data_IF_173206174364
#
_entry.id   IF_173206174364
#
_cell.length_a   1.000
_cell.length_b   1.000
_cell.length_c   1.000
_cell.angle_alpha   90.00
_cell.angle_beta   90.00
_cell.angle_gamma   90.00
#
_symmetry.space_group_name_H-M   'P 1'
#
loop_
_entity.id
_entity.type
_entity.pdbx_description
1 polymer ?
#
# COMPACT_ATOMS: atom_id res chain seq x y z
N UNK A 1 8.28 1.10 -17.23
CA UNK A 1 8.05 1.07 -15.48
C UNK A 1 9.13 0.72 -14.94
N UNK A 2 9.54 -0.98 -14.96
CA UNK A 2 10.02 -1.82 -13.93
C UNK A 2 11.59 -1.98 -14.12
N UNK A 3 12.06 -0.84 -15.24
CA UNK A 3 13.66 -0.48 -15.10
C UNK A 3 14.04 0.75 -14.36
N UNK A 4 12.96 1.87 -14.36
CA UNK A 4 13.05 3.12 -13.67
C UNK A 4 13.92 2.98 -12.47
N UNK A 5 14.76 3.55 -12.16
CA UNK A 5 15.39 3.87 -10.78
C UNK A 5 14.34 4.42 -9.70
N UNK A 6 13.12 5.36 -10.20
CA UNK A 6 12.54 5.06 -9.00
C UNK A 6 11.83 3.74 -8.56
N UNK A 7 11.11 3.32 -9.34
CA UNK A 7 10.49 1.85 -9.56
C UNK A 7 11.58 0.70 -8.94
N UNK A 8 13.24 0.91 -8.96
CA UNK A 8 13.95 -0.09 -8.26
C UNK A 8 14.54 0.71 -6.67
N UNK A 9 13.91 1.39 -6.09
CA UNK A 9 14.67 2.57 -4.96
C UNK A 9 13.15 2.57 -4.62
N UNK A 10 11.46 2.08 -4.77
CA UNK A 10 10.84 2.11 -3.92
C UNK A 10 10.71 0.66 -3.24
N UNK A 11 11.26 -0.48 -4.28
CA UNK A 11 11.34 -2.03 -4.30
C UNK A 11 12.23 -2.12 -3.13
N UNK A 12 13.42 -1.39 -3.33
CA UNK A 12 14.80 -1.84 -2.21
C UNK A 12 14.52 -1.18 -1.23
N UNK A 13 13.23 -0.13 -0.81
CA UNK A 13 12.58 0.66 0.54
C UNK A 13 11.38 -0.13 1.26
N UNK A 14 11.30 -1.17 0.32
CA UNK A 14 10.18 -1.94 0.50
C UNK A 14 8.78 -1.01 1.13
N UNK A 15 8.57 -0.23 0.05
CA UNK A 15 7.59 0.83 0.32
C UNK A 15 5.86 0.45 -0.52
N UNK A 16 6.14 -0.84 -0.96
CA UNK A 16 5.21 -1.76 -1.71
C UNK A 16 4.60 -2.70 -0.80
N UNK A 17 3.02 -2.09 -0.09
CA UNK A 17 2.25 -2.69 1.40
C UNK A 17 1.02 -3.23 0.29
N UNK A 18 0.23 -4.75 0.81
CA UNK A 18 -1.13 -4.72 -0.11
C UNK A 18 -1.55 -4.52 1.69
N UNK A 19 -2.33 -3.89 2.12
CA UNK A 19 -3.22 -3.32 3.14
C UNK A 19 -4.66 -3.94 3.00
N UNK A 20 -5.12 -4.41 3.89
CA UNK A 20 -6.77 -4.71 4.27
C UNK A 20 -7.05 -3.61 5.34
N UNK A 21 -8.41 -2.89 5.21
CA UNK A 21 -8.15 -2.20 6.33
C UNK A 21 -9.71 -2.87 7.39
N UNK A 22 -9.51 -2.99 8.25
CA UNK A 22 -10.79 -3.31 9.10
C UNK A 22 -10.95 -2.15 10.91
N UNK A 23 -11.84 -3.09 11.06
CA UNK A 23 -11.84 -2.30 12.68
C UNK A 23 -11.52 -3.19 13.98
N UNK A 24 -11.05 -2.65 14.67
CA UNK A 24 -10.37 -3.20 15.81
C UNK A 24 -11.41 -3.74 16.64
N UNK A 25 -12.49 -3.43 16.44
CA UNK A 25 -13.77 -3.85 17.53
C UNK A 25 -14.98 -2.68 16.83
N UNK A 26 -16.11 -3.44 17.62
CA UNK A 26 -17.51 -3.15 17.11
C UNK A 26 -18.13 -1.35 17.01
N UNK A 27 -16.92 -0.66 17.78
CA UNK A 27 -17.19 0.96 18.39
C UNK A 27 -16.59 1.74 16.79
N UNK A 28 -16.38 0.90 16.10
CA UNK A 28 -15.53 1.21 14.81
C UNK A 28 -14.34 2.81 15.01
N UNK A 29 -13.61 2.87 16.13
CA UNK A 29 -13.26 3.98 16.74
C UNK A 29 -11.48 3.74 16.02
N UNK A 30 -11.08 3.13 15.59
CA UNK A 30 -10.05 2.90 14.70
C UNK A 30 -9.57 1.43 14.16
N UNK A 31 -9.52 2.49 12.55
CA UNK A 31 -9.10 1.83 11.65
C UNK A 31 -7.36 1.25 11.62
N UNK A 32 -7.63 -0.51 12.30
CA UNK A 32 -6.18 -1.22 11.81
C UNK A 32 -6.24 -1.35 9.86
N UNK A 33 -4.61 -1.67 9.79
CA UNK A 33 -4.50 -2.61 8.48
C UNK A 33 -3.42 -3.81 8.82
N UNK A 34 -4.46 -4.69 8.42
CA UNK A 34 -4.37 -6.08 8.20
C UNK A 34 -3.19 -6.45 6.25
N UNK A 35 -2.28 -7.55 6.62
CA UNK A 35 -1.51 -7.25 5.32
C UNK A 35 -0.14 -7.94 5.03
N UNK A 36 0.41 -7.41 4.03
CA UNK A 36 2.20 -8.08 4.15
C UNK A 36 2.80 -6.93 2.98
N UNK A 37 4.32 -6.87 3.31
CA UNK A 37 4.96 -6.06 2.65
C UNK A 37 5.42 -6.84 1.51
N UNK A 38 5.40 -6.41 0.22
CA UNK A 38 5.81 -7.33 -1.01
C UNK A 38 7.14 -6.49 -1.43
N UNK A 39 8.30 -7.39 -1.65
CA UNK A 39 9.28 -7.62 -1.75
C UNK A 39 9.71 -8.18 -3.13
N UNK A 40 10.73 -7.54 -3.51
CA UNK A 40 11.16 -8.06 -5.42
C UNK A 40 9.85 -8.03 -6.33
N UNK A 41 9.57 -7.08 -6.38
CA UNK A 41 8.43 -7.47 -7.46
C UNK A 41 8.58 -7.77 -8.66
N UNK A 42 9.54 -7.32 -9.61
CA UNK A 42 10.30 -8.20 -10.61
C UNK A 42 9.58 -10.11 -10.28
N UNK A 43 10.50 -10.88 -9.18
CA UNK A 43 10.53 -11.80 -9.11
C UNK A 43 9.11 -12.57 -9.32
N UNK A 44 8.82 -13.36 -10.46
CA UNK A 44 7.63 -14.12 -10.39
C UNK A 44 7.22 -15.33 -9.05
N UNK A 45 8.36 -15.77 -8.44
CA UNK A 45 8.17 -16.23 -7.25
C UNK A 45 7.84 -16.04 -6.45
N UNK A 46 8.62 -14.38 -6.32
CA UNK A 46 8.49 -13.58 -4.61
C UNK A 46 6.43 -13.20 -4.48
N UNK A 47 5.99 -12.77 -5.94
CA UNK A 47 4.98 -12.62 -6.59
C UNK A 47 3.77 -13.33 -6.02
N UNK A 48 4.49 -15.05 -6.32
CA UNK A 48 2.86 -16.29 -5.78
C UNK A 48 3.48 -16.29 -4.64
N UNK A 49 4.54 -16.15 -3.50
CA UNK A 49 4.70 -16.65 -2.68
C UNK A 49 4.30 -15.39 -1.84
N UNK A 50 4.04 -13.85 -2.04
CA UNK A 50 2.75 -13.26 -1.37
C UNK A 50 2.04 -13.20 -1.69
N UNK A 51 1.33 -13.61 -2.78
CA UNK A 51 -0.06 -14.52 -2.61
C UNK A 51 -0.79 -15.06 -2.08
N UNK A 52 0.08 -16.31 -2.00
CA UNK A 52 0.14 -17.77 -0.77
C UNK A 52 -0.09 -17.33 0.65
N UNK A 53 1.00 -15.97 1.09
CA UNK A 53 0.89 -15.00 2.30
C UNK A 53 -0.37 -14.99 2.08
N UNK A 54 -0.89 -13.77 1.38
CA UNK A 54 -2.27 -12.68 1.61
C UNK A 54 -2.78 -13.81 1.82
N UNK A 55 -3.32 -14.85 0.71
CA UNK A 55 -4.46 -15.56 0.96
C UNK A 55 -4.39 -16.64 2.04
N UNK A 56 -3.22 -16.61 2.72
CA UNK A 56 -3.42 -17.73 4.25
C UNK A 56 -3.89 -16.63 5.18
N UNK A 57 -3.14 -15.11 5.09
CA UNK A 57 -4.05 -13.92 6.04
C UNK A 57 -5.18 -14.32 5.94
N UNK A 58 -6.18 -14.12 4.79
CA UNK A 58 -7.22 -13.84 4.50
C UNK A 58 -8.36 -14.73 4.95
N UNK A 59 -7.72 -16.12 4.57
CA UNK A 59 -9.04 -17.52 4.86
C UNK A 59 -8.62 -18.09 6.15
N UNK A 60 -7.47 -17.80 6.21
CA UNK A 60 -7.59 -18.84 7.72
C UNK A 60 -7.65 -18.67 9.27
N UNK A 61 -7.95 -16.95 9.56
CA UNK A 61 -9.39 -16.65 10.71
C UNK A 61 -10.38 -16.13 9.85
N UNK A 62 -11.58 -16.84 9.82
CA UNK A 62 -13.10 -16.49 9.98
C UNK A 62 -12.79 -15.37 10.96
N UNK A 63 -12.62 -14.60 12.04
CA UNK A 63 -13.01 -13.85 12.47
C UNK A 63 -12.56 -12.50 11.75
N UNK A 64 -11.45 -12.66 11.23
CA UNK A 64 -10.78 -11.53 10.35
C UNK A 64 -11.29 -11.60 9.29
N UNK A 65 -11.71 -12.77 8.59
CA UNK A 65 -12.42 -12.25 7.35
C UNK A 65 -13.56 -11.55 7.58
N UNK A 66 -14.48 -12.02 8.61
CA UNK A 66 -15.66 -11.24 8.86
C UNK A 66 -15.22 -9.84 9.05
N UNK A 67 -14.42 -9.21 9.99
CA UNK A 67 -14.24 -7.69 10.06
C UNK A 67 -13.72 -7.34 8.31
N UNK A 68 -13.23 -7.89 7.71
CA UNK A 68 -12.56 -7.30 6.70
C UNK A 68 -13.15 -7.04 5.73
N UNK A 69 -14.16 -8.15 5.56
CA UNK A 69 -15.37 -8.13 4.52
C UNK A 69 -16.76 -7.20 5.28
N UNK A 70 -17.09 -6.50 6.39
CA UNK A 70 -17.99 -5.75 6.58
C UNK A 70 -17.29 -4.58 6.87
N UNK A 71 -16.39 -4.47 7.04
CA UNK A 71 -15.13 -2.81 6.67
C UNK A 71 -15.55 -2.86 5.13
N UNK A 72 -15.07 -3.56 3.82
CA UNK A 72 -15.31 -3.63 2.84
C UNK A 72 -16.73 -2.78 2.28
N UNK A 73 -18.07 -3.69 2.77
CA UNK A 73 -19.03 -3.69 2.83
C UNK A 73 -19.59 -2.05 3.02
N UNK A 74 -18.98 -1.19 3.90
CA UNK A 74 -19.62 -0.37 4.39
C UNK A 74 -19.07 1.21 3.92
N UNK A 75 -17.66 0.83 3.36
CA UNK A 75 -16.92 1.71 3.02
C UNK A 75 -16.64 2.20 1.39
N UNK A 76 -17.18 2.89 0.76
CA UNK A 76 -16.87 3.21 -0.30
C UNK A 76 -15.60 3.39 -1.10
N UNK A 77 -14.88 2.88 -1.80
CA UNK A 77 -13.62 2.94 -2.64
C UNK A 77 -13.16 3.60 -3.97
N UNK A 78 -13.29 4.69 -3.26
CA UNK A 78 -12.55 5.57 -4.47
C UNK A 78 -11.50 5.47 -4.65
N UNK A 79 -10.43 4.29 -4.34
CA UNK A 79 -9.09 4.07 -4.70
C UNK A 79 -8.05 5.31 -4.07
N UNK A 80 -8.40 6.27 -3.12
CA UNK A 80 -7.74 7.02 -1.97
C UNK A 80 -7.14 6.64 -0.91
N UNK A 81 -6.54 6.29 -0.37
CA UNK A 81 -5.79 6.30 0.86
C UNK A 81 -7.07 6.98 2.08
N UNK A 82 -7.68 8.19 2.00
CA UNK A 82 -8.35 8.62 2.11
C UNK A 82 -9.94 7.82 2.93
N UNK A 83 -9.86 6.82 1.82
CA UNK A 83 -11.32 5.74 2.61
C UNK A 83 -10.88 4.98 3.71
N UNK A 84 -9.71 4.65 4.39
CA UNK A 84 -9.37 3.56 5.03
C UNK A 84 -8.20 4.81 6.23
N UNK A 85 -7.64 5.76 5.67
CA UNK A 85 -7.38 6.90 6.50
C UNK A 85 -7.45 8.44 6.68
N UNK A 86 -8.70 8.56 6.62
CA UNK A 86 -9.03 10.37 6.37
C UNK A 86 -8.40 10.84 7.58
N UNK A 87 -7.88 10.54 8.25
CA UNK A 87 -7.09 11.74 9.38
C UNK A 87 -5.74 11.35 9.19
N UNK A 88 -5.08 10.88 7.78
CA UNK A 88 -3.57 11.64 7.60
C UNK A 88 -3.65 11.79 5.90
N UNK A 89 -4.55 11.33 5.41
CA UNK A 89 -5.26 11.64 3.89
C UNK A 89 -5.73 12.53 3.64
N UNK A 90 -6.12 13.78 2.62
CA UNK A 90 -7.23 14.20 1.97
C UNK A 90 -7.35 14.31 0.42
N UNK A 91 -8.14 14.07 -0.26
CA UNK A 91 -8.62 13.91 -1.26
C UNK A 91 -8.45 15.34 -1.97
N UNK A 92 -8.50 16.41 -1.13
CA UNK A 92 -8.34 17.52 -1.79
C UNK A 92 -6.62 18.39 -1.58
N UNK A 93 -5.75 18.33 -2.40
CA UNK A 93 -4.54 19.11 -2.36
C UNK A 93 -4.81 20.51 -1.38
N UNK A 94 -4.32 20.06 0.29
CA UNK A 94 -3.94 21.17 1.08
C UNK A 94 -3.08 21.92 1.31
N UNK A 95 -2.36 21.25 0.56
CA UNK A 95 -0.45 22.30 0.70
C UNK A 95 -0.51 23.01 -0.21
N UNK A 96 -0.02 24.59 0.02
CA UNK A 96 0.16 25.58 -0.73
C UNK A 96 1.56 25.12 -1.51
N UNK A 97 1.45 25.75 -2.72
CA UNK A 97 2.70 25.49 -3.79
C UNK A 97 4.11 25.87 -3.21
N UNK A 98 4.11 26.87 -2.55
CA UNK A 98 5.50 28.00 -2.26
C UNK A 98 5.58 27.54 -0.91
N UNK A 99 5.64 26.64 -0.19
CA UNK A 99 6.20 26.21 1.22
C UNK A 99 7.40 25.02 1.21
N UNK A 100 8.25 25.17 1.62
CA UNK A 100 9.42 23.53 1.86
C UNK A 100 8.74 22.97 2.53
N UNK A 101 8.89 21.43 1.88
CA UNK A 101 8.19 20.31 2.49
C UNK A 101 8.69 19.93 3.65
N UNK A 102 7.44 19.94 4.88
CA UNK A 102 7.61 19.81 6.04
C UNK A 102 7.21 18.32 6.24
N UNK A 103 7.91 17.97 7.43
CA UNK A 103 7.29 16.46 7.72
C UNK A 103 6.28 16.30 8.51
N UNK A 104 4.97 15.77 8.18
CA UNK A 104 3.51 15.75 8.28
C UNK A 104 3.26 14.46 9.00
N UNK A 105 4.04 13.83 9.32
CA UNK A 105 3.34 12.15 9.70
C UNK A 105 4.57 11.94 11.04
N UNK A 106 4.21 11.30 12.87
CA UNK A 106 4.96 11.11 13.78
C UNK A 106 4.19 10.10 13.89
N UNK A 107 4.49 8.17 14.27
CA UNK A 107 3.96 7.42 14.48
C UNK A 107 2.52 7.44 14.17
N UNK A 108 2.51 7.35 12.98
CA UNK A 108 0.63 7.34 12.44
C UNK A 108 0.25 8.51 12.62
N UNK A 109 0.65 9.91 13.47
CA UNK A 109 -0.41 11.15 13.58
C UNK A 109 -0.21 12.19 12.86
N UNK A 110 -1.03 13.21 12.30
CA UNK A 110 -0.30 14.32 11.61
C UNK A 110 0.45 14.89 13.30
N UNK A 111 1.24 15.94 12.95
CA UNK A 111 2.16 16.93 13.53
C UNK A 111 1.00 17.82 13.32
N UNK A 112 1.36 18.57 14.60
CA UNK A 112 0.27 20.23 14.96
C UNK A 112 0.75 21.00 13.77
N UNK A 113 -0.63 21.58 13.19
CA UNK A 113 -0.72 22.48 11.90
C UNK A 113 0.19 21.81 11.14
N UNK A 114 0.01 20.06 10.83
CA UNK A 114 0.60 19.97 9.54
C UNK A 114 -0.68 19.43 8.71
N UNK A 115 -0.65 19.95 7.14
CA UNK A 115 -1.98 19.09 6.23
C UNK A 115 -1.53 17.65 5.96
N UNK A 116 -2.62 17.17 5.66
CA UNK A 116 -2.86 16.13 5.56
C UNK A 116 -2.40 15.61 4.15
N UNK A 117 -1.82 14.27 4.14
CA UNK A 117 -1.40 13.81 2.70
C UNK A 117 -1.99 14.35 1.42
N UNK A 118 -2.10 14.92 0.30
CA UNK A 118 -2.63 14.39 -0.86
C UNK A 118 -2.72 13.18 -1.65
N UNK A 119 -4.05 12.81 -1.64
CA UNK A 119 -4.60 11.49 -2.08
C UNK A 119 -5.77 11.32 -2.64
N UNK A 120 -5.34 11.60 -4.04
CA UNK A 120 -6.83 11.97 -5.07
C UNK A 120 -7.69 10.15 -5.50
N UNK A 121 -8.68 10.57 -5.55
CA UNK A 121 -9.61 9.05 -5.97
C UNK A 121 -8.67 8.77 -6.99
N UNK A 122 -9.06 7.36 -7.80
CA UNK A 122 -8.43 6.67 -8.97
C UNK A 122 -8.58 7.41 -10.29
N UNK A 123 -9.55 8.29 -10.50
CA UNK A 123 -9.95 8.82 -11.63
C UNK A 123 -9.35 10.45 -11.82
N UNK A 124 -8.16 10.37 -10.74
CA UNK A 124 -8.23 11.66 -10.88
C UNK A 124 -6.57 11.37 -10.82
N UNK A 125 -6.29 10.81 -10.03
CA UNK A 125 -4.78 10.10 -10.16
C UNK A 125 -3.84 9.00 -11.36
N UNK A 126 -5.22 8.65 -12.36
CA UNK A 126 -4.59 8.35 -13.89
C UNK A 126 -5.85 8.50 -15.03
N UNK A 127 -5.10 8.19 -16.08
CA UNK A 127 -6.00 8.58 -17.10
C UNK A 127 -6.59 7.32 -17.48
N UNK A 128 -7.63 7.34 -18.25
CA UNK A 128 -8.19 6.08 -18.88
C UNK A 128 -7.47 5.32 -19.61
N UNK A 129 -6.86 4.37 -19.51
CA UNK A 129 -5.70 3.54 -20.38
C UNK A 129 -6.37 2.38 -21.50
N UNK A 130 -6.56 2.29 -22.47
CA UNK A 130 -7.07 1.98 -23.59
C UNK A 130 -6.15 0.28 -23.34
N UNK A 131 -6.73 -0.90 -22.85
CA UNK A 131 -5.92 -2.47 -23.00
C UNK A 131 -5.92 -2.78 -24.20
N UNK A 132 -5.52 -3.54 -24.31
CA UNK A 132 -5.42 -4.64 -25.79
C UNK A 132 -6.38 -5.38 -25.85
N UNK A 133 -6.74 -5.89 -26.34
CA UNK A 133 -7.78 -7.30 -26.64
C UNK A 133 -6.61 -8.52 -25.84
N UNK A 134 -7.33 -9.47 -24.98
CA UNK A 134 -6.91 -10.39 -24.15
C UNK A 134 -6.74 -11.07 -25.20
N UNK A 135 -5.45 -11.91 -25.45
CA UNK A 135 -5.16 -12.95 -25.92
C UNK A 135 -5.84 -13.99 -25.17
N UNK A 136 -6.58 -15.40 -26.36
CA UNK A 136 -7.16 -16.11 -25.89
C UNK A 136 -6.80 -17.74 -25.36
N UNK A 137 -5.06 -17.38 -24.78
CA UNK A 137 -4.58 -18.62 -24.32
C UNK A 137 -4.32 -18.53 -23.02
N UNK A 138 -5.10 -20.30 -22.93
CA UNK A 138 -5.09 -20.42 -21.17
C UNK A 138 -3.37 -20.37 -20.62
N UNK A 139 -3.11 -20.04 -19.21
CA UNK A 139 -2.53 -20.29 -18.72
C UNK A 139 -2.24 -21.37 -17.84
N UNK A 140 -2.87 -21.78 -17.62
CA UNK A 140 -3.11 -23.60 -17.08
C UNK A 140 -2.33 -24.66 -18.15
N UNK A 141 -1.32 -24.62 -18.31
CA UNK A 141 -0.81 -25.69 -19.37
C UNK A 141 0.15 -27.13 -18.59
N UNK A 142 -0.05 -26.70 -17.12
CA UNK A 142 0.52 -27.77 -16.91
C UNK A 142 -0.24 -28.05 -15.13
N UNK A 143 -0.13 -29.03 -15.02
CA UNK A 143 -0.96 -29.86 -13.73
C UNK A 143 -0.25 -29.33 -12.19
N UNK A 144 1.20 -29.83 -12.39
CA UNK A 144 2.32 -29.88 -11.58
C UNK A 144 2.36 -28.40 -10.69
N UNK A 145 1.77 -27.48 -11.27
CA UNK A 145 1.59 -26.10 -10.87
C UNK A 145 0.78 -25.95 -9.38
N UNK A 146 0.18 -27.23 -9.31
CA UNK A 146 -0.40 -27.16 -8.15
C UNK A 146 0.59 -27.96 -6.70
N UNK A 147 1.59 -28.36 -7.28
CA UNK A 147 2.92 -28.37 -5.88
C UNK A 147 3.28 -27.20 -5.46
N UNK A 148 3.50 -26.34 -6.02
CA UNK A 148 4.02 -25.00 -5.77
C UNK A 148 2.90 -24.35 -5.00
N UNK A 149 1.61 -24.29 -5.16
CA UNK A 149 0.64 -23.80 -4.69
C UNK A 149 0.34 -24.61 -3.21
N UNK A 150 0.74 -25.67 -2.63
CA UNK A 150 0.61 -27.11 -1.65
C UNK A 150 1.54 -25.61 -0.55
N UNK A 151 0.94 -25.40 0.76
CA UNK A 151 1.31 -24.43 1.57
C UNK A 151 2.44 -25.64 2.53
N UNK A 152 3.55 -24.47 3.29
CA UNK A 152 4.82 -25.04 3.60
C UNK A 152 4.39 -24.38 4.82
N UNK A 153 3.65 -23.41 5.54
CA UNK A 153 2.96 -23.30 6.99
C UNK A 153 4.16 -22.13 7.12
N UNK A 154 4.21 -21.02 6.53
CA UNK A 154 4.77 -19.81 6.77
C UNK A 154 4.03 -18.84 7.87
N UNK A 155 3.99 -18.91 9.44
CA UNK A 155 3.34 -18.43 10.19
C UNK A 155 3.54 -16.52 10.31
N UNK A 156 2.34 -16.16 9.43
CA UNK A 156 2.49 -14.97 9.69
C UNK A 156 1.03 -13.70 10.15
N UNK A 157 1.95 -12.63 11.02
CA UNK A 157 0.40 -12.77 11.75
C UNK A 157 -0.30 -11.53 10.88
N UNK A 158 -0.15 -10.89 10.00
CA UNK A 158 -0.59 -9.80 9.24
C UNK A 158 -0.65 -8.65 9.55
N UNK A 159 0.28 -8.14 10.56
CA UNK A 159 -0.30 -7.00 11.45
C UNK A 159 0.77 -5.83 10.63
N UNK A 160 0.33 -4.93 9.56
CA UNK A 160 1.10 -4.31 8.67
C UNK A 160 1.55 -2.79 9.49
N UNK A 161 0.15 -1.95 10.03
CA UNK A 161 -0.27 -1.19 10.60
C UNK A 161 1.20 -0.73 10.66
N UNK A 162 1.91 -0.46 11.38
CA UNK A 162 3.45 -0.43 11.89
C UNK A 162 4.33 0.17 11.12
N UNK A 163 4.74 -1.09 9.73
CA UNK A 163 5.63 -0.82 8.72
C UNK A 163 5.14 -0.31 8.25
N UNK A 164 3.79 0.11 7.40
CA UNK A 164 3.32 1.20 7.37
C UNK A 164 3.53 2.39 7.28
N UNK A 165 2.99 2.55 8.39
CA UNK A 165 3.66 3.86 9.52
C UNK A 165 4.93 4.33 9.26
N UNK A 166 5.80 2.92 9.40
CA UNK A 166 7.45 3.55 9.22
C UNK A 166 7.71 3.87 8.03
N UNK A 167 7.00 3.21 6.63
CA UNK A 167 7.05 3.54 5.63
C UNK A 167 6.91 4.62 5.27
N UNK A 168 5.77 5.48 5.66
CA UNK A 168 5.45 6.62 5.23
C UNK A 168 6.31 7.89 5.69
N UNK A 169 6.74 8.00 7.11
CA UNK A 169 7.62 8.77 7.37
C UNK A 169 8.68 8.32 6.88
N UNK A 170 9.39 7.01 6.35
CA UNK A 170 10.58 7.10 5.53
C UNK A 170 10.43 7.73 4.13
N UNK A 171 9.25 7.56 2.97
CA UNK A 171 8.72 8.71 2.32
C UNK A 171 9.24 10.10 2.20
N UNK A 172 8.73 10.12 3.56
CA UNK A 172 8.58 11.90 3.92
C UNK A 172 10.27 12.11 3.92
N UNK A 173 11.10 11.51 4.50
CA UNK A 173 12.86 11.99 4.62
C UNK A 173 13.10 11.82 3.45
N UNK A 174 12.79 10.50 2.70
CA UNK A 174 13.34 10.59 1.17
C UNK A 174 13.29 11.88 0.32
N UNK A 175 11.81 12.68 0.49
CA UNK A 175 11.67 14.34 -0.06
C UNK A 175 12.29 14.89 0.34
N UNK A 176 12.70 14.84 1.28
CA UNK A 176 13.37 16.03 2.07
C UNK A 176 15.25 15.83 1.90
N UNK A 177 15.72 14.55 1.75
CA UNK A 177 16.80 14.13 1.13
C UNK A 177 17.25 14.78 -0.22
N UNK A 178 15.75 14.12 -1.17
CA UNK A 178 15.86 14.60 -2.62
C UNK A 178 15.79 16.61 -2.58
N UNK A 179 15.32 17.21 -2.16
CA UNK A 179 15.55 18.57 -2.16
C UNK A 179 16.16 19.05 -1.40
N UNK A 180 16.99 18.57 -0.82
CA UNK A 180 18.47 19.10 -0.24
C UNK A 180 19.65 18.85 -1.34
N UNK A 181 19.15 17.54 -1.55
CA UNK A 181 20.61 17.34 -2.93
C UNK A 181 20.10 18.24 -3.94
N UNK A 182 19.72 18.42 -4.55
CA UNK A 182 18.85 19.56 -5.37
C UNK A 182 19.08 21.03 -5.30
N UNK A 183 18.94 21.18 -4.30
CA UNK A 183 19.72 22.58 -3.60
C UNK A 183 21.07 22.61 -3.80
N UNK A 184 21.65 21.54 -3.35
CA UNK A 184 23.58 21.48 -3.19
C UNK A 184 24.07 21.51 -4.98
N UNK A 185 22.93 20.96 -5.75
CA UNK A 185 23.57 21.22 -7.19
C UNK A 185 23.42 22.70 -7.72
N UNK A 186 23.00 23.08 -7.70
CA UNK A 186 22.35 24.84 -7.92
C UNK A 186 22.93 25.80 -7.15
N UNK A 187 23.81 25.38 -6.26
CA UNK A 187 25.21 25.85 -5.61
C UNK A 187 26.48 26.14 -6.52
#
# INVERSE_FOLDING_TARGET
VLNSIGFKLFDFFQFNHILFPFYENDKKQKVLLFGDTMKHFTSLHERILIGKRLYSLLFRDTHVLSQIISWAQHHPHTGSRKDYWPHLFSSVNESFSREFYKRRIKKCQLRNDAYRIYSPALIYAWRDMKHEEVDSEDWFTDWQVVHYLVDKEENINGQITEDYCKTLEKIELAILAKKNVLLREEE
#
